data_IF_046767213516
#
_entry.id   IF_046767213516
#
_cell.length_a   1.000
_cell.length_b   1.000
_cell.length_c   1.000
_cell.angle_alpha   90.00
_cell.angle_beta   90.00
_cell.angle_gamma   90.00
#
_symmetry.space_group_name_H-M   'P 1'
#
loop_
_entity.id
_entity.type
_entity.pdbx_description
1 polymer ?
#
# COMPACT_ATOMS: atom_id res chain seq x y z
N UNK A 1 -8.40 -7.22 6.34
CA UNK A 1 -7.24 -6.59 7.16
C UNK A 1 -7.13 -7.97 8.00
N UNK A 2 -5.70 -8.05 8.21
CA UNK A 2 -5.22 -8.85 9.38
C UNK A 2 -4.25 -8.64 10.57
N UNK A 3 -4.33 -8.88 11.61
CA UNK A 3 -3.08 -8.88 12.45
C UNK A 3 -1.96 -9.43 12.49
N UNK A 4 -1.46 -10.00 11.40
CA UNK A 4 -0.86 -9.77 11.17
C UNK A 4 0.82 -9.16 11.07
N UNK A 5 2.16 -9.48 11.20
CA UNK A 5 2.93 -8.32 11.11
C UNK A 5 3.05 -7.95 10.35
N UNK A 6 3.64 -6.56 9.61
CA UNK A 6 3.87 -5.73 8.24
C UNK A 6 4.62 -6.06 7.72
N UNK A 7 5.16 -6.41 6.32
CA UNK A 7 5.61 -6.72 5.31
C UNK A 7 6.78 -5.63 5.26
N UNK A 8 5.94 -4.56 5.46
CA UNK A 8 6.80 -3.17 4.75
C UNK A 8 6.69 -3.36 3.53
N UNK A 9 5.80 -4.35 2.45
CA UNK A 9 5.42 -4.23 1.31
C UNK A 9 4.24 -4.29 0.50
N UNK A 10 3.98 -4.14 -0.19
CA UNK A 10 2.26 -4.01 -1.06
C UNK A 10 2.76 -4.05 -2.42
N UNK A 11 1.39 -4.50 -3.45
CA UNK A 11 1.28 -4.29 -4.39
C UNK A 11 -0.25 -3.17 -4.58
N UNK A 12 0.44 -2.82 -5.58
CA UNK A 12 -0.98 -1.42 -5.98
C UNK A 12 -1.31 -1.93 -7.69
N UNK A 13 -2.54 -2.09 -8.23
CA UNK A 13 -2.93 -2.83 -8.81
C UNK A 13 -4.35 -3.14 -9.49
N UNK A 14 -4.88 -2.87 -10.47
CA UNK A 14 -6.34 -3.80 -10.28
C UNK A 14 -6.51 -4.98 -10.15
N UNK A 15 -5.97 -5.62 -9.32
CA UNK A 15 -5.79 -7.42 -9.68
C UNK A 15 -6.85 -7.37 -8.40
N UNK A 16 -6.60 -8.98 -8.46
CA UNK A 16 -7.47 -9.98 -7.37
C UNK A 16 -7.54 -9.37 -5.83
N UNK A 17 -8.76 -9.17 -5.23
CA UNK A 17 -8.56 -9.05 -3.82
C UNK A 17 -7.70 -10.01 -3.39
N UNK A 18 -6.91 -9.35 -2.11
CA UNK A 18 -6.08 -9.93 -1.14
C UNK A 18 -6.06 -9.15 0.48
N UNK A 19 -5.09 -9.78 1.14
CA UNK A 19 -5.13 -9.57 2.66
C UNK A 19 -3.92 -8.31 2.58
N UNK A 20 -4.01 -7.31 3.73
CA UNK A 20 -3.00 -6.38 4.24
C UNK A 20 -3.13 -6.36 5.87
N UNK A 21 -1.87 -6.33 5.82
CA UNK A 21 -1.87 -6.38 7.75
C UNK A 21 -2.35 -4.68 8.14
N UNK A 22 -2.69 -5.09 9.18
CA UNK A 22 -3.13 -3.71 9.59
C UNK A 22 -1.61 -2.66 9.70
N UNK A 23 -0.58 -2.81 9.80
CA UNK A 23 0.41 -2.31 10.04
C UNK A 23 1.07 -1.78 8.70
N UNK A 24 0.79 -2.52 7.54
CA UNK A 24 1.33 -2.05 6.42
C UNK A 24 0.25 -0.95 5.85
N UNK A 25 -0.93 -1.13 5.94
CA UNK A 25 -2.20 -0.30 6.12
C UNK A 25 -1.88 1.09 6.37
N UNK A 26 -1.71 1.00 7.99
CA UNK A 26 -1.28 2.18 8.75
C UNK A 26 0.17 2.70 7.95
N UNK A 27 1.19 2.22 7.48
CA UNK A 27 2.39 3.05 6.97
C UNK A 27 1.82 3.60 6.08
N UNK A 28 1.29 3.25 4.84
CA UNK A 28 0.77 3.01 3.23
C UNK A 28 -0.01 4.61 3.68
N UNK A 29 -0.72 4.44 4.66
CA UNK A 29 -1.60 5.99 5.02
C UNK A 29 -1.17 7.05 5.68
N UNK A 30 -0.34 6.81 6.39
CA UNK A 30 1.08 7.75 6.75
C UNK A 30 1.84 8.52 5.39
N UNK A 31 2.52 7.54 4.55
CA UNK A 31 3.46 8.00 3.74
C UNK A 31 2.70 7.97 2.27
N UNK A 32 1.82 7.93 2.07
CA UNK A 32 0.87 8.78 0.58
C UNK A 32 0.77 9.76 1.23
N UNK A 33 1.19 10.93 2.05
CA UNK A 33 0.96 12.64 2.61
C UNK A 33 2.16 12.94 2.01
N UNK A 34 3.51 12.21 1.37
CA UNK A 34 4.52 12.24 0.80
C UNK A 34 4.68 12.53 -0.65
N UNK A 35 3.68 11.70 -1.21
CA UNK A 35 3.46 12.00 -3.04
C UNK A 35 2.33 12.76 -3.16
N UNK A 36 2.79 13.08 -3.84
CA UNK A 36 1.87 14.78 -4.68
C UNK A 36 1.19 13.78 -5.57
N UNK A 37 1.32 12.23 -6.29
CA UNK A 37 1.11 11.91 -7.63
C UNK A 37 -0.62 10.76 -7.29
N UNK A 38 -0.30 10.43 -5.93
CA UNK A 38 -1.40 9.71 -4.99
C UNK A 38 -2.17 10.46 -5.05
N UNK A 39 -2.42 11.93 -5.22
CA UNK A 39 -3.69 12.61 -4.73
C UNK A 39 -4.89 12.58 -5.70
N UNK A 40 -6.34 12.31 -5.50
CA UNK A 40 -7.15 12.13 -6.41
C UNK A 40 -7.07 10.71 -7.16
N UNK A 41 -6.40 9.76 -6.70
CA UNK A 41 -6.20 8.39 -7.04
C UNK A 41 -7.20 7.45 -6.39
N UNK A 42 -7.54 5.97 -7.17
CA UNK A 42 -8.31 5.57 -6.07
C UNK A 42 -6.96 4.40 -5.94
N UNK A 43 -6.36 4.06 -5.09
CA UNK A 43 -5.28 3.06 -4.53
C UNK A 43 -6.18 1.81 -4.03
N UNK A 44 -6.13 0.73 -5.18
CA UNK A 44 -6.53 -0.67 -4.62
C UNK A 44 -4.98 -1.40 -4.04
N UNK A 45 -4.76 -1.78 -3.26
CA UNK A 45 -3.51 -2.38 -1.83
C UNK A 45 -4.05 -3.62 -1.68
N UNK A 46 -2.81 -4.47 -1.57
CA UNK A 46 -2.44 -5.70 -0.90
C UNK A 46 -0.99 -6.00 -0.78
N UNK A 47 -0.90 -7.23 0.33
CA UNK A 47 -0.09 -7.56 0.20
C UNK A 47 0.51 -8.46 -0.93
N UNK A 48 2.27 -7.94 -1.16
CA UNK A 48 3.03 -8.02 -1.91
C UNK A 48 4.07 -7.85 -2.07
N UNK A 49 5.42 -7.66 -3.12
CA UNK A 49 6.59 -7.52 -3.35
C UNK A 49 7.20 -6.56 -3.24
N UNK A 50 6.61 -5.22 -3.52
CA UNK A 50 7.11 -3.69 -3.58
C UNK A 50 7.05 -3.02 -2.54
N UNK A 51 8.49 -2.43 -1.76
CA UNK A 51 8.39 -1.53 -0.69
C UNK A 51 7.15 0.01 -0.79
N UNK A 52 6.80 -0.22 0.38
CA UNK A 52 5.42 0.72 -0.13
C UNK A 52 5.96 2.42 -0.47
N UNK A 53 7.11 2.68 -0.40
CA UNK A 53 7.69 3.82 -1.27
C UNK A 53 7.76 3.92 -2.06
N UNK A 54 8.37 2.76 -2.94
CA UNK A 54 8.32 2.18 -4.16
C UNK A 54 6.95 2.26 -4.80
N UNK A 55 5.76 1.84 -4.15
CA UNK A 55 5.23 1.41 -4.53
C UNK A 55 3.94 2.96 -4.80
N UNK A 56 4.23 3.44 -3.82
CA UNK A 56 3.36 5.12 -3.84
C UNK A 56 3.80 6.19 -5.16
N UNK A 57 4.94 5.55 -4.85
CA UNK A 57 6.07 6.81 -6.33
C UNK A 57 5.64 6.59 -7.64
N UNK A 58 4.78 5.16 -7.87
CA UNK A 58 4.62 4.89 -9.15
C UNK A 58 3.08 4.46 -9.30
N UNK A 59 2.49 4.89 -8.11
CA UNK A 59 0.47 5.36 -8.55
C UNK A 59 0.58 6.86 -9.51
#
# INVERSE_FOLDING_TARGET
MTDKPGTGKITVDEGKFGYNSAEDVARTLADILKYQNTSHKIIKMREGDTPIDDALSRV
#
